data_IF_310977106457
#
_entry.id   IF_310977106457
#
_cell.length_a   1.000
_cell.length_b   1.000
_cell.length_c   1.000
_cell.angle_alpha   90.00
_cell.angle_beta   90.00
_cell.angle_gamma   90.00
#
_symmetry.space_group_name_H-M   'P 1'
#
loop_
_entity.id
_entity.type
_entity.pdbx_description
1 polymer ?
#
# COMPACT_ATOMS: atom_id res chain seq x y z
N UNK A 1 -18.60 3.87 50.50
CA UNK A 1 -17.37 3.26 49.68
C UNK A 1 -17.74 2.88 48.48
N UNK A 2 -18.91 1.80 48.03
CA UNK A 2 -19.43 1.81 46.85
C UNK A 2 -19.22 2.55 45.09
N UNK A 3 -19.59 3.59 45.29
CA UNK A 3 -20.08 5.16 44.88
C UNK A 3 -18.85 5.24 44.21
N UNK A 4 -17.37 5.36 45.16
CA UNK A 4 -15.73 5.95 44.46
C UNK A 4 -15.21 4.79 43.42
N UNK A 5 -16.26 3.46 44.30
CA UNK A 5 -15.28 2.11 43.20
C UNK A 5 -16.02 2.33 41.92
N UNK A 6 -16.85 2.37 41.67
CA UNK A 6 -18.03 2.69 40.31
C UNK A 6 -17.35 3.55 39.20
N UNK A 7 -16.81 4.76 39.86
CA UNK A 7 -16.34 6.34 39.35
C UNK A 7 -15.14 5.55 38.80
N UNK A 8 -14.45 5.25 39.73
CA UNK A 8 -12.79 4.54 39.77
C UNK A 8 -13.18 3.40 38.00
N UNK A 9 -14.16 2.71 38.27
CA UNK A 9 -14.34 1.65 37.48
C UNK A 9 -14.80 1.92 35.88
N UNK A 10 -15.39 3.34 35.68
CA UNK A 10 -16.52 3.98 34.84
C UNK A 10 -15.02 4.15 34.20
N UNK A 11 -14.35 5.34 35.08
CA UNK A 11 -13.37 6.05 34.10
C UNK A 11 -12.20 5.18 34.00
N UNK A 12 -12.06 3.89 34.42
CA UNK A 12 -11.07 2.70 33.42
C UNK A 12 -11.38 2.36 32.51
N UNK A 13 -12.70 1.92 32.48
CA UNK A 13 -13.71 1.57 31.13
C UNK A 13 -13.45 3.02 29.94
N UNK A 14 -13.65 3.74 30.86
CA UNK A 14 -13.68 5.26 29.98
C UNK A 14 -12.34 5.62 28.81
N UNK A 15 -11.46 5.14 29.84
CA UNK A 15 -9.90 5.38 29.14
C UNK A 15 -9.48 3.62 28.64
N UNK A 16 -10.23 2.76 28.55
CA UNK A 16 -9.40 1.47 27.82
C UNK A 16 -10.42 1.90 26.62
N UNK A 17 -11.69 2.86 26.40
CA UNK A 17 -12.86 2.75 25.20
C UNK A 17 -11.80 4.14 24.26
N UNK A 18 -10.67 4.59 25.01
CA UNK A 18 -9.89 5.58 24.49
C UNK A 18 -8.47 4.76 24.05
N UNK A 19 -8.58 3.76 23.76
CA UNK A 19 -7.50 2.99 23.24
C UNK A 19 -7.81 1.61 22.74
N UNK A 20 -8.79 1.44 22.45
CA UNK A 20 -9.39 0.50 21.55
C UNK A 20 -9.03 1.06 20.11
N UNK A 21 -7.91 0.59 19.71
CA UNK A 21 -7.92 1.49 18.20
C UNK A 21 -9.33 0.74 17.05
N UNK A 22 -10.36 1.43 16.67
CA UNK A 22 -10.95 1.64 16.25
C UNK A 22 -10.67 1.45 14.58
N UNK A 23 -10.79 0.28 14.09
CA UNK A 23 -10.33 0.04 13.36
C UNK A 23 -11.45 0.74 12.24
N UNK A 24 -10.58 1.72 11.36
CA UNK A 24 -12.09 2.47 10.64
C UNK A 24 -11.94 2.17 8.97
N UNK A 25 -11.29 1.03 8.39
CA UNK A 25 -11.54 0.95 7.10
C UNK A 25 -12.23 -0.68 7.47
N UNK A 26 -13.15 -0.62 6.68
CA UNK A 26 -14.23 -1.91 6.35
C UNK A 26 -13.55 -3.15 6.10
N UNK A 27 -14.08 -4.60 6.01
CA UNK A 27 -13.79 -5.73 5.58
C UNK A 27 -13.27 -5.34 4.09
N UNK A 28 -14.01 -4.88 3.41
CA UNK A 28 -14.08 -5.06 2.10
C UNK A 28 -13.18 -3.98 1.34
N UNK A 29 -12.89 -2.86 2.40
CA UNK A 29 -11.70 -1.99 1.44
C UNK A 29 -10.59 -2.86 1.75
N UNK A 30 -10.17 -3.41 3.32
CA UNK A 30 -9.49 -4.13 2.85
C UNK A 30 -8.81 -5.44 2.24
N UNK A 31 -9.47 -5.87 1.52
CA UNK A 31 -9.64 -7.19 0.50
C UNK A 31 -9.57 -6.26 -0.54
N UNK A 32 -9.77 -4.84 -0.97
CA UNK A 32 -9.58 -4.35 -2.07
C UNK A 32 -8.45 -3.59 -1.90
N UNK A 33 -7.73 -3.26 -1.12
CA UNK A 33 -6.68 -3.17 -0.87
C UNK A 33 -5.39 -4.45 -0.62
N UNK A 34 -5.65 -5.58 -0.95
CA UNK A 34 -5.23 -6.69 -0.88
C UNK A 34 -5.82 -7.02 -2.31
N UNK A 35 -5.95 -6.93 -3.26
CA UNK A 35 -6.67 -7.13 -4.15
C UNK A 35 -5.20 -6.58 -5.37
N UNK A 36 -5.31 -5.16 -5.20
CA UNK A 36 -4.68 -4.19 -5.68
C UNK A 36 -3.20 -4.69 -5.22
N UNK A 37 -2.43 -5.07 -4.25
CA UNK A 37 -1.35 -5.38 -3.46
C UNK A 37 -0.70 -6.40 -4.62
N UNK A 38 -1.90 -7.47 -4.97
CA UNK A 38 -1.63 -9.02 -5.61
C UNK A 38 -1.39 -8.11 -7.04
N UNK A 39 -2.37 -7.40 -7.50
CA UNK A 39 -2.18 -7.08 -9.21
C UNK A 39 -0.71 -6.52 -8.92
N UNK A 40 0.07 -5.31 -8.14
CA UNK A 40 1.18 -4.73 -8.31
C UNK A 40 2.34 -5.73 -7.90
N UNK A 41 2.35 -6.60 -7.20
CA UNK A 41 3.44 -7.95 -7.01
C UNK A 41 3.16 -8.67 -8.80
N UNK A 42 2.04 -9.03 -9.10
CA UNK A 42 2.19 -9.54 -10.70
C UNK A 42 2.93 -8.88 -11.86
N UNK A 43 2.82 -7.36 -11.76
CA UNK A 43 2.98 -6.29 -12.59
C UNK A 43 4.86 -6.07 -12.01
N UNK A 44 5.42 -6.56 -11.01
CA UNK A 44 6.29 -6.37 -10.86
C UNK A 44 7.16 -8.05 -11.41
N UNK A 45 6.36 -9.33 -10.82
CA UNK A 45 7.23 -10.19 -11.92
C UNK A 45 7.23 -10.25 -12.96
N UNK A 46 6.09 -9.65 -13.89
CA UNK A 46 6.00 -9.40 -15.39
C UNK A 46 7.59 -8.91 -15.77
N UNK A 47 7.93 -7.68 -14.79
CA UNK A 47 8.85 -6.84 -15.16
C UNK A 47 10.00 -7.53 -15.34
N UNK A 48 10.40 -8.24 -13.98
CA UNK A 48 11.48 -9.59 -13.84
C UNK A 48 11.62 -10.42 -14.98
N UNK A 49 10.53 -11.16 -15.29
CA UNK A 49 10.66 -11.95 -16.30
C UNK A 49 11.01 -11.31 -17.57
N UNK A 50 10.50 -9.79 -17.67
CA UNK A 50 10.79 -9.55 -19.09
C UNK A 50 12.30 -9.19 -18.93
N UNK A 51 12.82 -8.63 -18.28
CA UNK A 51 14.49 -8.51 -17.94
C UNK A 51 15.17 -9.81 -18.17
N UNK A 52 14.86 -11.30 -17.36
CA UNK A 52 15.65 -12.16 -18.05
C UNK A 52 15.34 -12.68 -19.27
N UNK A 53 14.50 -12.68 -19.81
CA UNK A 53 14.47 -12.53 -21.41
C UNK A 53 15.21 -11.72 -22.38
N UNK A 54 15.27 -10.72 -21.82
CA UNK A 54 16.19 -9.26 -22.83
C UNK A 54 17.64 -9.71 -22.23
N UNK A 55 18.09 -10.98 -20.68
CA UNK A 55 19.36 -10.91 -20.46
C UNK A 55 19.63 -12.64 -21.60
N UNK A 56 18.77 -13.00 -21.43
CA UNK A 56 18.94 -14.40 -22.18
C UNK A 56 19.51 -13.98 -23.49
N UNK A 57 18.46 -12.97 -24.09
CA UNK A 57 18.62 -12.57 -25.63
C UNK A 57 20.00 -11.91 -26.32
N UNK A 58 20.96 -11.31 -25.31
CA UNK A 58 22.16 -10.61 -25.40
C UNK A 58 22.78 -11.03 -25.50
N UNK A 59 23.12 -12.38 -25.12
CA UNK A 59 24.56 -12.88 -25.66
C UNK A 59 24.36 -13.56 -26.87
N UNK A 60 23.39 -13.46 -27.91
CA UNK A 60 23.20 -13.73 -28.94
C UNK A 60 22.98 -12.66 -29.88
N UNK A 61 22.35 -11.27 -29.90
CA UNK A 61 21.90 -10.15 -30.58
C UNK A 61 22.46 -8.67 -29.67
N UNK A 62 23.60 -8.59 -29.32
CA UNK A 62 23.78 -7.34 -27.85
C UNK A 62 23.04 -6.31 -29.14
N UNK A 63 22.66 -5.89 -30.38
CA UNK A 63 22.46 -4.64 -30.35
C UNK A 63 21.12 -4.63 -30.36
N UNK A 64 20.12 -5.60 -31.13
CA UNK A 64 18.69 -5.49 -30.79
C UNK A 64 18.16 -6.06 -29.19
N UNK A 65 19.49 -6.32 -28.47
CA UNK A 65 18.92 -6.50 -26.87
C UNK A 65 19.10 -5.13 -26.34
N UNK A 66 20.22 -4.25 -26.73
CA UNK A 66 20.22 -2.53 -26.21
C UNK A 66 19.47 -1.76 -26.88
N UNK A 67 18.58 -2.12 -27.69
CA UNK A 67 17.34 -1.74 -28.56
C UNK A 67 16.58 -1.61 -27.72
N UNK A 68 15.73 -2.93 -27.50
CA UNK A 68 14.56 -3.28 -26.86
C UNK A 68 14.88 -3.24 -25.03
N UNK A 69 16.20 -2.80 -24.45
CA UNK A 69 16.27 -2.82 -23.08
C UNK A 69 16.11 -0.74 -22.86
N UNK A 70 16.53 -0.03 -23.97
CA UNK A 70 16.32 1.66 -23.79
C UNK A 70 14.63 1.47 -23.86
N UNK A 71 14.12 0.89 -24.97
CA UNK A 71 12.67 1.03 -24.61
C UNK A 71 12.31 0.48 -23.67
N UNK A 72 12.30 -0.72 -22.92
CA UNK A 72 11.56 -1.29 -21.96
C UNK A 72 12.28 -0.59 -20.65
N UNK A 73 13.08 0.23 -20.23
CA UNK A 73 13.34 1.02 -19.12
C UNK A 73 12.20 2.25 -18.96
N UNK A 74 12.21 2.76 -20.30
CA UNK A 74 11.60 4.10 -20.68
C UNK A 74 10.22 3.33 -19.67
N UNK A 75 9.73 2.57 -19.94
CA UNK A 75 8.39 1.88 -19.79
C UNK A 75 8.19 1.10 -18.41
N UNK A 76 8.89 1.27 -17.99
CA UNK A 76 9.42 0.67 -16.88
C UNK A 76 9.33 1.64 -15.46
N UNK A 77 10.74 2.48 -15.68
CA UNK A 77 10.54 3.72 -14.76
C UNK A 77 9.34 4.88 -14.88
N UNK A 78 8.00 4.85 -15.74
CA UNK A 78 6.69 5.14 -16.01
C UNK A 78 5.99 4.27 -15.04
N UNK A 79 6.08 3.03 -15.06
CA UNK A 79 5.31 2.21 -14.21
C UNK A 79 5.67 2.09 -12.91
N UNK A 80 7.21 2.13 -12.59
CA UNK A 80 7.47 1.83 -11.37
C UNK A 80 6.64 3.57 -10.19
N UNK A 81 7.12 4.40 -11.26
CA UNK A 81 6.69 5.65 -10.41
C UNK A 81 4.89 5.99 -10.33
N UNK A 82 4.17 4.86 -11.22
CA UNK A 82 2.75 4.46 -10.63
C UNK A 82 2.94 3.52 -9.39
N UNK A 83 3.54 2.94 -9.37
CA UNK A 83 3.51 1.51 -8.69
C UNK A 83 3.82 2.38 -7.45
N UNK A 84 4.91 3.03 -7.21
CA UNK A 84 5.37 3.31 -6.05
C UNK A 84 4.15 4.33 -5.37
N UNK A 85 3.87 5.23 -6.54
CA UNK A 85 2.39 6.15 -5.78
C UNK A 85 1.10 5.45 -5.19
N UNK A 86 0.88 4.15 -5.98
CA UNK A 86 -0.18 3.21 -5.12
C UNK A 86 0.11 2.74 -4.29
N UNK A 87 1.21 2.21 -3.60
CA UNK A 87 1.80 1.35 -3.10
C UNK A 87 1.94 2.42 -1.57
N UNK A 88 2.73 3.33 -2.01
CA UNK A 88 2.71 4.94 -0.41
C UNK A 88 0.84 5.19 -0.12
N UNK A 89 -0.11 5.13 -0.84
CA UNK A 89 -1.20 5.23 -0.34
C UNK A 89 -1.77 3.92 0.27
N UNK A 90 -1.84 2.85 -0.38
CA UNK A 90 -2.05 1.53 0.36
C UNK A 90 -1.40 1.68 1.57
N UNK A 91 -0.10 1.96 1.46
CA UNK A 91 0.50 2.25 3.14
C UNK A 91 0.24 2.77 4.24
N UNK A 92 -0.14 3.68 3.58
CA UNK A 92 -0.78 5.36 4.13
C UNK A 92 -2.36 4.72 5.10
N UNK A 93 -2.75 3.84 3.87
CA UNK A 93 -4.26 3.86 4.44
C UNK A 93 -4.47 3.07 5.35
N UNK A 94 -3.29 1.53 5.20
CA UNK A 94 -3.20 0.52 6.32
C UNK A 94 -2.73 1.10 7.49
N UNK A 95 -1.43 2.12 7.87
CA UNK A 95 -0.64 2.07 8.82
C UNK A 95 -1.83 3.36 9.12
N UNK A 96 -2.54 4.16 9.05
CA UNK A 96 -3.35 5.03 9.37
C UNK A 96 -4.88 4.60 10.30
N UNK A 97 -5.10 3.16 9.74
CA UNK A 97 -6.65 2.27 9.80
C UNK A 97 -6.91 2.71 11.32
N UNK A 98 -6.21 3.46 12.38
CA UNK A 98 -6.84 3.29 13.49
C UNK A 98 -6.76 5.27 13.35
N UNK A 99 -6.73 6.10 12.84
CA UNK A 99 -6.63 7.14 12.99
C UNK A 99 -6.81 8.35 11.95
N UNK A 100 -8.75 8.31 12.41
CA UNK A 100 -9.64 9.10 11.77
C UNK A 100 -9.41 10.46 10.93
N UNK A 101 -8.49 11.08 11.77
CA UNK A 101 -7.87 12.66 11.28
C UNK A 101 -6.93 12.48 9.69
N UNK A 102 -5.97 11.21 9.76
CA UNK A 102 -5.08 11.29 8.65
C UNK A 102 -5.90 10.57 7.45
N UNK A 103 -6.41 9.76 7.95
CA UNK A 103 -7.60 9.39 6.91
C UNK A 103 -8.84 10.48 6.32
N UNK A 104 -9.53 11.43 6.83
CA UNK A 104 -9.90 12.39 6.02
C UNK A 104 -9.39 13.57 5.57
N UNK A 105 -7.90 13.77 6.17
CA UNK A 105 -6.68 14.05 5.53
C UNK A 105 -6.33 13.70 3.54
N UNK A 106 -6.55 12.83 3.61
CA UNK A 106 -6.69 12.06 2.23
C UNK A 106 -7.90 12.45 1.67
N UNK A 107 -8.91 12.26 2.10
CA UNK A 107 -10.04 12.25 0.89
C UNK A 107 -10.22 13.82 0.84
N UNK A 108 -9.95 14.65 1.63
CA UNK A 108 -9.86 16.23 0.96
C UNK A 108 -9.41 16.81 0.24
N UNK A 109 -7.57 15.89 0.44
CA UNK A 109 -6.67 15.89 -0.81
C UNK A 109 -7.15 15.23 -2.13
N UNK A 110 -7.69 14.08 -2.05
CA UNK A 110 -8.21 13.43 -3.77
C UNK A 110 -9.51 13.94 -3.74
N UNK A 111 -9.73 14.89 -3.76
CA UNK A 111 -11.07 15.89 -4.41
C UNK A 111 -10.51 16.92 -5.33
#
# INVERSE_FOLDING_TARGET
MTENTNELKALAEYSQQQHAPSVLLTVKQLEELGNELNDIMNALEMNNLTLEGLQFIQDNDATRTAWHLRKYISIAYRQNEKLYDRLDKIAFLLLNNGNAKELKALEEVAK
#
